data_IF_615554455229
#
_entry.id   IF_615554455229
#
_cell.length_a   1.000
_cell.length_b   1.000
_cell.length_c   1.000
_cell.angle_alpha   90.00
_cell.angle_beta   90.00
_cell.angle_gamma   90.00
#
_symmetry.space_group_name_H-M   'P 1'
#
loop_
_entity.id
_entity.type
_entity.pdbx_description
1 polymer ?
#
# COMPACT_ATOMS: atom_id res chain seq x y z
N UNK A 1 11.03 -7.50 0.00
CA UNK A 1 11.64 -7.62 1.77
C UNK A 1 12.13 -6.44 2.48
N UNK A 2 12.21 -6.62 3.41
CA UNK A 2 12.85 -5.74 4.61
C UNK A 2 13.80 -6.33 5.53
N UNK A 3 15.47 -5.30 5.29
CA UNK A 3 16.16 -5.12 6.02
C UNK A 3 16.63 -4.32 7.30
N UNK A 4 16.65 -5.13 8.41
CA UNK A 4 16.69 -4.18 9.60
C UNK A 4 17.73 -3.67 9.85
N UNK A 5 18.37 -2.43 10.13
CA UNK A 5 19.42 -2.61 11.26
C UNK A 5 19.75 -3.19 12.25
N UNK A 6 20.87 -3.96 12.59
CA UNK A 6 20.90 -4.06 13.72
C UNK A 6 20.48 -4.00 15.27
N UNK A 7 20.35 -2.13 15.29
CA UNK A 7 20.06 -1.42 15.88
C UNK A 7 18.48 -1.24 16.15
N UNK A 8 17.56 -1.78 14.65
CA UNK A 8 16.54 -1.35 14.70
C UNK A 8 16.22 -0.02 14.09
N UNK A 9 14.82 0.46 13.96
CA UNK A 9 14.78 1.96 13.63
C UNK A 9 14.91 3.14 14.31
N UNK A 10 15.05 4.05 13.49
CA UNK A 10 15.90 4.84 14.24
C UNK A 10 14.74 6.06 13.43
N UNK A 11 14.67 7.51 13.44
CA UNK A 11 14.46 8.61 13.55
C UNK A 11 15.41 9.47 13.18
N UNK A 12 15.30 10.45 12.09
CA UNK A 12 15.88 11.16 11.76
C UNK A 12 17.29 12.15 12.65
N UNK A 13 16.76 12.21 13.75
CA UNK A 13 18.02 12.24 15.32
C UNK A 13 18.69 11.42 15.53
N UNK A 14 18.10 10.10 15.42
CA UNK A 14 18.99 8.98 15.90
C UNK A 14 18.02 8.38 17.26
N UNK A 15 16.88 8.58 17.27
CA UNK A 15 16.16 8.12 18.83
C UNK A 15 15.57 6.84 18.27
N UNK A 16 15.71 6.02 18.77
CA UNK A 16 15.20 4.53 18.55
C UNK A 16 13.81 4.78 18.01
N UNK A 17 12.88 3.88 17.46
CA UNK A 17 11.69 3.43 16.73
C UNK A 17 10.98 2.26 17.16
N UNK A 18 10.37 2.32 18.06
CA UNK A 18 9.69 0.95 18.32
C UNK A 18 8.03 0.57 17.38
N UNK A 19 7.68 -0.38 16.64
CA UNK A 19 6.38 -0.70 16.83
C UNK A 19 5.48 -2.06 17.01
N UNK A 20 4.48 -1.66 17.71
CA UNK A 20 3.47 -3.14 18.20
C UNK A 20 3.20 -4.08 17.03
N UNK A 21 3.32 -3.27 16.11
CA UNK A 21 3.01 -4.47 15.11
C UNK A 21 3.21 -4.04 13.67
N UNK A 22 3.36 -5.00 12.40
CA UNK A 22 3.60 -4.58 10.97
C UNK A 22 2.73 -5.58 10.18
N UNK A 23 2.17 -4.43 9.16
CA UNK A 23 1.50 -5.06 8.08
C UNK A 23 2.38 -4.62 6.77
N UNK A 24 2.27 -5.84 6.24
CA UNK A 24 2.66 -5.30 4.59
C UNK A 24 1.80 -5.60 3.44
N UNK A 25 1.30 -4.34 3.02
CA UNK A 25 0.47 -4.42 1.90
C UNK A 25 1.12 -4.30 0.56
N UNK A 26 0.92 -4.89 -0.56
CA UNK A 26 1.39 -5.23 -1.37
C UNK A 26 -0.20 -5.02 -2.67
N UNK A 27 0.54 -3.52 -3.20
CA UNK A 27 -0.34 -2.59 -4.34
C UNK A 27 0.25 -3.34 -5.54
N UNK A 28 -0.97 -3.88 -6.58
CA UNK A 28 -1.07 -4.45 -7.46
C UNK A 28 -2.22 -3.82 -8.87
N UNK A 29 -1.36 -3.40 -9.84
CA UNK A 29 -1.96 -3.33 -10.78
C UNK A 29 -2.12 -4.33 -12.05
N UNK A 30 -3.38 -4.45 -12.25
CA UNK A 30 -4.11 -5.74 -13.39
C UNK A 30 -3.95 -4.95 -15.01
N UNK A 31 -4.12 -5.60 -15.49
CA UNK A 31 -4.34 -5.11 -17.06
C UNK A 31 -4.97 -6.59 -17.87
N UNK A 32 -6.45 -6.80 -17.49
CA UNK A 32 -6.97 -8.05 -17.80
C UNK A 32 -8.05 -7.23 -18.92
N UNK A 33 -8.16 -7.91 -19.86
CA UNK A 33 -8.40 -7.68 -21.52
C UNK A 33 -9.82 -7.76 -21.61
N UNK A 34 -10.61 -7.45 -22.30
CA UNK A 34 -12.33 -7.34 -22.68
C UNK A 34 -12.47 -7.71 -23.88
N UNK A 35 -13.45 -8.14 -23.86
CA UNK A 35 -14.41 -9.35 -25.44
C UNK A 35 -14.81 -8.16 -26.30
N UNK A 36 -15.51 -7.89 -27.31
CA UNK A 36 -15.95 -7.08 -27.89
C UNK A 36 -17.62 -6.30 -26.95
N UNK A 37 -17.95 -6.92 -26.23
CA UNK A 37 -19.27 -6.78 -25.50
C UNK A 37 -18.94 -6.07 -24.52
N UNK A 38 -17.33 -5.93 -23.88
CA UNK A 38 -16.67 -5.14 -22.80
C UNK A 38 -16.66 -6.31 -21.63
N UNK A 39 -17.11 -7.57 -21.28
CA UNK A 39 -16.81 -8.41 -20.39
C UNK A 39 -15.42 -8.68 -19.98
N UNK A 40 -14.74 -9.37 -19.16
CA UNK A 40 -13.47 -9.48 -18.88
C UNK A 40 -13.27 -11.04 -19.73
N UNK A 41 -12.41 -11.05 -20.21
CA UNK A 41 -12.04 -12.59 -21.19
C UNK A 41 -11.18 -13.30 -19.97
N UNK A 42 -11.66 -14.25 -20.27
CA UNK A 42 -10.87 -15.76 -19.17
C UNK A 42 -10.36 -16.74 -20.63
N UNK A 43 -9.12 -17.18 -20.06
CA UNK A 43 -8.10 -18.23 -20.22
C UNK A 43 -8.18 -19.52 -19.56
N UNK A 44 -7.88 -20.49 -20.74
CA UNK A 44 -7.66 -21.72 -20.25
C UNK A 44 -6.41 -21.73 -19.31
N UNK A 45 -5.24 -21.55 -20.29
CA UNK A 45 -3.66 -21.52 -19.41
C UNK A 45 -3.22 -19.96 -19.16
N UNK A 46 -1.78 -19.53 -18.55
CA UNK A 46 -1.48 -18.12 -18.72
C UNK A 46 -1.03 -18.04 -19.75
N UNK A 47 -0.29 -18.76 -20.90
CA UNK A 47 0.15 -18.21 -22.09
C UNK A 47 -0.93 -17.66 -23.28
N UNK A 48 -2.00 -18.10 -22.73
CA UNK A 48 -3.16 -18.26 -23.67
C UNK A 48 -3.98 -16.68 -24.09
N UNK A 49 -3.52 -15.86 -23.20
CA UNK A 49 -3.89 -14.75 -22.52
C UNK A 49 -3.20 -13.51 -22.95
N UNK A 50 -1.55 -13.94 -23.23
CA UNK A 50 -0.38 -12.98 -23.20
C UNK A 50 -0.13 -12.21 -24.29
N UNK A 51 -0.64 -12.49 -25.54
CA UNK A 51 -0.57 -11.11 -26.30
C UNK A 51 -1.69 -10.22 -26.46
N UNK A 52 -3.06 -10.69 -25.55
CA UNK A 52 -4.14 -9.67 -25.35
C UNK A 52 -3.67 -9.24 -24.09
N UNK A 53 -2.91 -9.24 -23.51
CA UNK A 53 -2.51 -8.64 -21.93
C UNK A 53 -1.43 -7.69 -22.47
N UNK A 54 0.00 -7.99 -23.64
CA UNK A 54 0.38 -7.23 -23.75
C UNK A 54 -0.21 -6.01 -24.57
N UNK A 55 -1.40 -5.92 -25.01
CA UNK A 55 -1.98 -4.67 -25.54
C UNK A 55 -2.47 -3.91 -24.11
N UNK A 56 -3.24 -4.95 -23.71
CA UNK A 56 -4.04 -3.65 -22.70
C UNK A 56 -2.96 -3.16 -21.51
N UNK A 57 -1.34 -3.74 -21.64
CA UNK A 57 -0.61 -3.38 -20.45
C UNK A 57 -0.18 -1.97 -21.34
N UNK A 58 0.22 -2.03 -22.42
CA UNK A 58 0.86 -1.06 -23.59
C UNK A 58 -0.23 0.39 -23.51
N UNK A 59 -1.56 0.30 -23.37
CA UNK A 59 -2.23 1.59 -22.80
C UNK A 59 -1.88 1.94 -21.60
N UNK A 60 -0.77 1.38 -20.92
CA UNK A 60 -0.51 2.38 -19.40
C UNK A 60 -1.80 2.28 -18.33
N UNK A 61 -3.06 2.17 -18.61
CA UNK A 61 -4.32 2.15 -17.81
C UNK A 61 -4.77 0.74 -17.57
N UNK A 62 -4.61 0.42 -16.03
CA UNK A 62 -4.88 -0.67 -15.56
C UNK A 62 -6.26 -1.13 -15.32
N UNK A 63 -7.17 -1.86 -15.33
CA UNK A 63 -8.11 -2.24 -15.43
C UNK A 63 -8.46 -2.21 -13.80
N UNK A 64 -7.56 -3.00 -13.05
CA UNK A 64 -7.75 -2.60 -11.41
C UNK A 64 -6.72 -2.47 -10.93
N UNK A 65 -6.79 -1.83 -9.46
CA UNK A 65 -5.30 -1.46 -8.76
C UNK A 65 -6.07 -1.92 -7.45
N UNK A 66 -5.18 -3.18 -7.07
CA UNK A 66 -5.88 -4.05 -5.49
C UNK A 66 -4.62 -3.72 -4.70
N UNK A 67 -5.07 -4.17 -3.33
CA UNK A 67 -4.12 -4.36 -2.56
C UNK A 67 -4.29 -6.12 -2.11
N UNK A 68 -3.42 -6.88 -1.71
CA UNK A 68 -3.10 -8.25 -1.94
C UNK A 68 -3.77 -8.69 -2.68
N UNK A 69 -3.89 -8.55 -4.23
CA UNK A 69 -4.63 -9.52 -4.88
C UNK A 69 -6.05 -9.57 -5.66
N UNK A 70 -6.80 -8.86 -4.49
CA UNK A 70 -8.61 -8.69 -5.15
C UNK A 70 -8.79 -7.46 -4.22
N UNK A 71 -9.84 -7.00 -4.79
CA UNK A 71 -11.18 -5.77 -4.40
C UNK A 71 -11.33 -6.50 -3.17
N UNK A 72 -11.04 -5.40 -2.08
CA UNK A 72 -12.01 -5.52 -0.80
C UNK A 72 -10.59 -6.67 -0.27
N UNK A 73 -9.88 -6.59 -0.67
CA UNK A 73 -8.89 -8.20 0.44
C UNK A 73 -8.33 -7.89 1.50
N UNK A 74 -8.41 -6.31 2.32
CA UNK A 74 -8.10 -5.90 3.30
C UNK A 74 -9.06 -5.36 3.97
N UNK A 75 -10.20 -6.10 3.78
CA UNK A 75 -12.08 -5.42 4.64
C UNK A 75 -12.59 -5.93 5.16
N UNK A 76 -14.01 -5.68 5.58
CA UNK A 76 -14.88 -6.43 6.74
C UNK A 76 -13.88 -7.52 7.18
N UNK A 77 -13.87 -9.16 7.61
CA UNK A 77 -13.03 -9.74 8.91
C UNK A 77 -11.51 -10.03 8.57
N UNK A 78 -11.09 -9.34 6.74
CA UNK A 78 -9.73 -9.18 6.89
C UNK A 78 -8.87 -7.82 7.03
N UNK A 79 -9.71 -6.95 7.79
CA UNK A 79 -9.48 -5.74 8.09
C UNK A 79 -8.46 -5.28 9.07
N UNK A 80 -7.27 -4.25 8.41
CA UNK A 80 -5.93 -4.33 9.47
C UNK A 80 -6.75 -3.74 10.53
N UNK A 81 -6.32 -4.11 11.67
CA UNK A 81 -6.45 -3.60 13.03
C UNK A 81 -5.52 -3.37 14.14
N UNK A 82 -5.60 -2.22 14.39
CA UNK A 82 -4.93 -1.63 15.48
C UNK A 82 -5.54 -1.29 16.93
N UNK A 83 -4.83 -1.28 18.39
CA UNK A 83 -5.50 -0.44 19.32
C UNK A 83 -5.25 0.82 19.65
N UNK A 84 -5.57 1.88 20.12
CA UNK A 84 -5.45 3.07 20.33
C UNK A 84 -3.93 2.92 21.51
N UNK A 85 -2.99 3.24 20.87
CA UNK A 85 -1.24 3.85 21.87
C UNK A 85 -0.53 2.40 20.69
N UNK A 86 -1.08 1.77 19.88
CA UNK A 86 -0.06 1.02 19.23
C UNK A 86 0.08 1.62 17.88
N UNK A 87 1.70 1.27 18.29
CA UNK A 87 2.07 1.98 17.03
C UNK A 87 2.59 0.95 15.91
N UNK A 88 2.12 1.04 14.50
CA UNK A 88 2.01 0.27 13.51
C UNK A 88 3.07 1.18 12.29
N UNK A 89 3.66 -0.21 12.17
CA UNK A 89 4.77 -0.33 10.52
C UNK A 89 3.64 -0.82 9.67
N UNK A 90 3.68 0.04 8.40
CA UNK A 90 3.14 -0.46 7.30
C UNK A 90 3.87 -0.26 6.02
N UNK A 91 4.32 -1.43 5.77
CA UNK A 91 5.26 -1.71 4.68
C UNK A 91 4.25 -1.61 3.24
N UNK A 92 4.52 -0.85 2.30
CA UNK A 92 3.85 -0.53 1.18
C UNK A 92 4.61 -1.22 0.00
N UNK A 93 4.08 -1.84 -0.73
CA UNK A 93 5.31 -2.23 -2.16
C UNK A 93 4.20 -2.04 -3.33
N UNK A 94 4.93 -1.23 -4.33
CA UNK A 94 4.44 -1.56 -5.68
C UNK A 94 5.46 -1.33 -6.48
N UNK A 95 5.26 -2.43 -7.56
CA UNK A 95 6.84 -2.93 -8.63
C UNK A 95 6.70 -2.06 -9.95
N UNK A 96 5.45 -1.51 -10.23
CA UNK A 96 5.12 -1.42 -12.02
C UNK A 96 4.73 -0.48 -11.94
N UNK A 97 4.39 0.77 -11.03
CA UNK A 97 3.49 2.12 -11.08
C UNK A 97 3.38 2.75 -9.70
N UNK A 98 3.41 4.09 -10.07
CA UNK A 98 3.71 4.75 -8.88
C UNK A 98 2.33 5.14 -8.31
N UNK A 99 2.45 4.61 -6.70
CA UNK A 99 1.27 4.74 -5.66
C UNK A 99 1.24 5.40 -4.95
N UNK A 100 0.48 6.63 -4.50
CA UNK A 100 0.56 7.58 -3.07
C UNK A 100 -0.71 6.80 -1.92
N UNK A 101 0.12 5.88 -0.97
CA UNK A 101 -0.73 5.96 0.01
C UNK A 101 -0.86 6.48 0.94
N UNK A 102 -2.28 6.75 1.31
CA UNK A 102 -3.31 7.74 2.09
C UNK A 102 -3.40 6.74 3.59
N UNK A 103 -3.74 7.10 4.76
CA UNK A 103 -4.37 6.76 5.87
C UNK A 103 -5.30 7.68 6.15
N UNK A 104 -6.62 7.40 5.91
CA UNK A 104 -7.84 8.62 5.97
C UNK A 104 -8.06 8.08 7.64
N UNK A 105 -7.96 9.75 7.72
CA UNK A 105 -8.24 10.11 9.13
C UNK A 105 -7.03 9.77 10.40
N UNK A 106 -5.67 9.29 9.79
CA UNK A 106 -4.66 9.49 10.69
C UNK A 106 -3.31 9.94 9.57
N UNK A 107 -1.83 9.78 10.02
CA UNK A 107 -0.95 10.35 9.79
C UNK A 107 0.17 9.11 9.31
N UNK A 108 1.17 9.02 8.43
CA UNK A 108 2.23 8.88 8.64
C UNK A 108 3.55 9.23 9.36
N UNK A 109 3.68 9.05 10.80
CA UNK A 109 4.39 9.65 11.82
C UNK A 109 6.32 10.13 11.04
N UNK A 110 6.37 8.90 10.39
CA UNK A 110 7.71 9.04 9.81
C UNK A 110 7.60 7.72 8.87
N UNK A 111 8.13 8.45 7.86
CA UNK A 111 7.70 7.98 6.64
C UNK A 111 9.43 7.58 5.69
N UNK A 112 9.94 6.44 5.21
CA UNK A 112 11.07 6.32 4.66
C UNK A 112 10.31 5.97 3.11
N UNK A 113 10.70 6.75 2.12
CA UNK A 113 10.69 7.02 0.63
C UNK A 113 11.32 6.00 -0.30
N UNK A 114 11.16 6.44 -1.30
CA UNK A 114 11.62 5.16 -2.35
C UNK A 114 13.40 4.68 -1.95
N UNK A 115 13.57 3.45 -1.57
CA UNK A 115 15.03 2.77 -1.59
C UNK A 115 15.57 3.39 -0.35
N UNK A 116 14.88 4.29 0.56
CA UNK A 116 15.49 4.76 2.10
C UNK A 116 15.50 3.94 3.14
N UNK A 117 16.17 3.45 3.42
CA UNK A 117 16.59 2.43 4.96
C UNK A 117 16.22 3.62 6.27
N UNK A 118 15.95 3.48 7.54
CA UNK A 118 16.35 4.08 8.80
C UNK A 118 18.07 3.97 9.01
N UNK A 119 18.91 3.64 8.49
CA UNK A 119 19.92 3.55 8.29
C UNK A 119 20.87 4.80 6.98
N UNK A 120 20.13 5.28 6.12
CA UNK A 120 20.30 6.22 5.10
C UNK A 120 19.48 7.77 6.04
N UNK A 121 20.58 8.82 6.36
CA UNK A 121 20.11 9.74 6.72
C UNK A 121 19.70 11.06 5.70
N UNK A 122 18.48 10.47 5.47
CA UNK A 122 17.72 11.71 4.43
C UNK A 122 16.30 12.33 5.30
N UNK A 123 16.76 13.76 5.10
CA UNK A 123 15.74 14.58 5.94
C UNK A 123 14.61 13.63 5.94
N UNK A 124 13.71 13.25 6.90
CA UNK A 124 12.71 13.03 7.25
C UNK A 124 11.93 14.47 6.52
N UNK A 125 10.95 14.26 5.54
CA UNK A 125 10.08 15.38 5.20
C UNK A 125 8.84 15.16 5.70
N UNK A 126 8.47 15.73 6.71
CA UNK A 126 7.41 15.62 7.69
C UNK A 126 7.72 17.24 8.99
N UNK A 127 7.27 18.08 8.88
CA UNK A 127 7.33 18.77 10.21
C UNK A 127 5.89 18.24 11.18
N UNK A 128 6.60 18.32 12.83
CA UNK A 128 5.94 17.91 13.46
C UNK A 128 4.90 19.21 13.91
N UNK A 129 3.37 18.76 13.28
CA UNK A 129 2.22 19.00 14.52
C UNK A 129 1.87 18.44 15.59
N UNK A 130 2.02 18.94 17.03
CA UNK A 130 1.52 18.36 18.01
C UNK A 130 0.30 18.60 18.03
N UNK A 131 -0.98 18.18 17.78
CA UNK A 131 -2.37 17.97 18.76
C UNK A 131 -2.29 16.68 19.54
N UNK A 132 -2.53 16.93 20.81
CA UNK A 132 -2.99 15.88 22.15
C UNK A 132 -4.46 15.10 21.59
N UNK A 133 -4.43 14.08 21.30
CA UNK A 133 -5.89 13.40 21.00
C UNK A 133 -6.21 12.29 21.52
N UNK A 134 -6.20 12.12 22.47
CA UNK A 134 -6.66 10.91 23.01
C UNK A 134 -7.67 10.20 22.69
N UNK A 135 -7.55 9.36 21.73
CA UNK A 135 -8.48 8.58 20.94
C UNK A 135 -9.34 7.49 21.69
N UNK A 136 -10.42 7.53 21.80
CA UNK A 136 -10.84 6.30 22.67
C UNK A 136 -11.73 4.96 21.95
N UNK A 137 -11.00 3.88 21.69
CA UNK A 137 -11.84 3.17 21.38
C UNK A 137 -10.99 2.35 19.77
N UNK A 138 -11.07 1.01 19.35
CA UNK A 138 -10.31 0.14 18.27
C UNK A 138 -10.82 0.86 17.38
N UNK A 139 -10.27 0.85 16.36
CA UNK A 139 -10.75 1.51 14.39
C UNK A 139 -9.71 0.45 13.91
N UNK A 140 -10.76 0.02 12.98
CA UNK A 140 -10.24 -0.99 11.94
C UNK A 140 -9.45 -0.12 10.96
N UNK A 141 -8.56 0.12 10.52
CA UNK A 141 -7.42 0.79 9.58
C UNK A 141 -7.83 1.24 8.42
N UNK A 142 -8.84 1.61 7.89
CA UNK A 142 -9.45 1.45 6.33
C UNK A 142 -8.57 2.24 5.26
N UNK A 143 -7.50 1.21 4.64
CA UNK A 143 -7.01 1.41 4.01
C UNK A 143 -7.46 1.68 2.48
N UNK A 144 -7.88 2.57 1.83
CA UNK A 144 -8.77 3.20 0.71
C UNK A 144 -7.94 2.32 -0.48
N UNK A 145 -8.45 1.66 -1.46
CA UNK A 145 -8.03 1.15 -2.49
C UNK A 145 -7.40 2.13 -3.38
N UNK A 146 -6.25 1.77 -4.20
CA UNK A 146 -5.60 2.31 -4.66
C UNK A 146 -6.86 2.64 -5.56
N UNK A 147 -6.63 4.46 -5.99
CA UNK A 147 -7.96 5.10 -7.27
C UNK A 147 -7.64 5.24 -8.46
N UNK A 148 -8.26 4.08 -9.15
CA UNK A 148 -8.60 4.07 -10.60
C UNK A 148 -9.60 4.49 -10.61
N UNK A 149 -10.03 5.49 -11.10
CA UNK A 149 -11.26 5.79 -12.06
C UNK A 149 -11.90 4.93 -12.52
N UNK A 150 -13.42 4.21 -12.18
CA UNK A 150 -14.16 3.29 -13.17
C UNK A 150 -14.38 4.14 -14.08
N UNK A 151 -13.75 4.26 -15.58
CA UNK A 151 -14.65 4.59 -17.13
C UNK A 151 -16.15 3.82 -16.68
N UNK A 152 -17.32 4.78 -16.72
CA UNK A 152 -18.52 4.42 -17.22
C UNK A 152 -18.80 3.54 -18.35
#
# INVERSE_FOLDING_TARGET
IMVLPRDGLTDGAGKALKYDRVYYVGEQDFYVPRDADGNFKTYESAGDGYDDMLEVMKTLTPTHEVFNGAVGALTGDKALAANVGETVLIIHSQANRDTRPHLIGGHGDHVWGHGASSATRRRSTSRPGHIPGRLRRRRTLHVPSAGGSTPT
#
